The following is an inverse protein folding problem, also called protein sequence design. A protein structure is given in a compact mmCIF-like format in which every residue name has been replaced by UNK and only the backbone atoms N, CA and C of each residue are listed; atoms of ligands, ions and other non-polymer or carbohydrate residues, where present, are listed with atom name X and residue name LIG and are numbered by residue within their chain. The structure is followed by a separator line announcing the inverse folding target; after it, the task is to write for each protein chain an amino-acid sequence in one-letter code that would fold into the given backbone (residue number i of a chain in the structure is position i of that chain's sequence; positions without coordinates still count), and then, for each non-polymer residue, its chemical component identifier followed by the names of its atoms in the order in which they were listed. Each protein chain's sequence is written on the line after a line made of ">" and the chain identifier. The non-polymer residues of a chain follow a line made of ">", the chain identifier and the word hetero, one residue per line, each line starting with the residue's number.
data_IF_483079255766
#
_entry.id   IF_483079255766
#
_cell.length_a   1.000
_cell.length_b   1.000
_cell.length_c   1.000
_cell.angle_alpha   90.00
_cell.angle_beta   90.00
_cell.angle_gamma   90.00
#
_symmetry.space_group_name_H-M   'P 1'
#
loop_
_entity.id
_entity.type
_entity.pdbx_description
1 polymer ?
#
# COMPACT_ATOMS: atom_id res chain seq x y z
N UNK A 1 -17.81 -20.14 12.66
CA UNK A 1 -17.93 -18.43 12.82
C UNK A 1 -17.31 -17.44 13.43
N UNK A 2 -15.84 -17.96 13.37
CA UNK A 2 -14.68 -17.39 13.76
C UNK A 2 -14.35 -17.03 12.45
N UNK A 3 -14.00 -17.33 11.50
CA UNK A 3 -13.69 -17.12 10.05
C UNK A 3 -14.54 -16.06 9.73
N UNK A 4 -15.84 -16.21 9.82
CA UNK A 4 -16.88 -15.14 9.27
C UNK A 4 -17.20 -14.32 10.07
N UNK A 5 -16.95 -14.46 11.59
CA UNK A 5 -17.09 -13.13 12.65
C UNK A 5 -15.61 -12.70 12.00
N UNK A 6 -14.40 -13.09 11.68
CA UNK A 6 -13.67 -12.42 11.48
C UNK A 6 -13.45 -11.08 10.32
N UNK A 7 -13.90 -11.61 9.29
CA UNK A 7 -14.28 -10.80 7.95
C UNK A 7 -15.27 -10.20 7.84
N UNK A 8 -16.36 -10.56 9.40
CA UNK A 8 -17.70 -9.72 9.56
C UNK A 8 -16.90 -8.25 9.71
N UNK A 9 -16.01 -8.72 11.33
CA UNK A 9 -15.16 -7.67 12.05
C UNK A 9 -14.31 -6.86 11.22
N UNK A 10 -13.51 -7.10 10.25
CA UNK A 10 -12.89 -6.74 9.00
C UNK A 10 -13.85 -5.55 8.39
N UNK A 11 -14.77 -6.06 7.96
CA UNK A 11 -15.78 -5.39 6.94
C UNK A 11 -16.09 -4.41 8.29
N UNK A 12 -16.66 -4.53 9.38
CA UNK A 12 -17.20 -3.71 10.47
C UNK A 12 -16.31 -2.83 10.77
N UNK A 13 -14.70 -3.14 10.77
CA UNK A 13 -13.38 -2.20 11.09
C UNK A 13 -13.13 -1.14 10.05
N UNK A 14 -13.09 -1.86 8.69
CA UNK A 14 -13.27 -0.84 7.75
C UNK A 14 -14.22 0.34 7.77
N UNK A 15 -16.11 -0.03 7.59
CA UNK A 15 -16.62 0.58 7.77
C UNK A 15 -16.74 1.63 9.29
N UNK A 16 -16.30 1.23 10.17
CA UNK A 16 -15.89 2.05 11.56
C UNK A 16 -15.09 2.71 10.77
N UNK A 17 -13.90 2.53 10.72
CA UNK A 17 -12.94 3.85 10.62
C UNK A 17 -13.34 4.51 9.57
N UNK A 18 -13.87 3.98 8.01
CA UNK A 18 -14.41 5.56 7.59
C UNK A 18 -15.40 5.97 7.71
N UNK A 19 -16.36 5.54 8.80
CA UNK A 19 -17.28 6.74 9.78
C UNK A 19 -16.63 7.32 10.18
N UNK A 20 -15.60 6.92 11.35
CA UNK A 20 -15.18 7.36 12.42
C UNK A 20 -14.00 8.63 11.20
N UNK A 21 -13.34 8.11 10.21
CA UNK A 21 -12.48 9.18 9.60
C UNK A 21 -13.07 10.14 8.69
N UNK A 22 -14.98 9.71 8.16
CA UNK A 22 -15.51 11.27 7.41
C UNK A 22 -15.95 12.19 8.58
N UNK A 23 -15.97 12.19 10.00
CA UNK A 23 -16.10 13.10 11.09
C UNK A 23 -15.25 13.64 11.92
N UNK A 24 -13.68 13.18 11.59
CA UNK A 24 -12.49 13.26 11.78
C UNK A 24 -11.74 14.47 11.31
N UNK A 25 -10.59 15.33 11.95
CA UNK A 25 -9.40 15.79 10.71
C UNK A 25 -8.74 15.09 10.18
N UNK A 26 -9.10 13.81 10.06
CA UNK A 26 -7.66 12.66 9.52
C UNK A 26 -8.83 11.87 8.27
N UNK A 27 -10.18 12.37 8.29
CA UNK A 27 -10.58 12.69 6.84
C UNK A 27 -9.60 13.23 5.43
N UNK A 28 -9.61 14.32 5.96
CA UNK A 28 -8.64 15.19 5.33
C UNK A 28 -7.54 14.37 4.71
N UNK A 29 -7.07 13.75 5.66
CA UNK A 29 -5.72 13.23 5.03
C UNK A 29 -6.08 12.65 3.54
N UNK A 30 -7.36 11.98 3.39
CA UNK A 30 -8.03 10.77 2.33
C UNK A 30 -8.05 11.97 0.85
N UNK A 31 -8.51 13.15 0.91
CA UNK A 31 -8.37 14.27 0.37
C UNK A 31 -7.25 15.19 0.15
N UNK A 32 -6.98 15.89 1.12
CA UNK A 32 -6.14 17.01 1.18
C UNK A 32 -4.38 16.25 1.33
N UNK A 33 -4.23 15.47 2.32
CA UNK A 33 -3.10 14.74 2.17
C UNK A 33 -2.26 14.64 1.51
N UNK A 34 -1.03 14.33 1.24
CA UNK A 34 0.05 13.96 -0.05
C UNK A 34 -0.11 12.31 -0.44
N UNK A 35 0.51 12.07 -1.31
CA UNK A 35 0.14 11.12 -2.08
C UNK A 35 0.52 9.66 -0.89
N UNK A 36 2.24 10.23 -0.44
CA UNK A 36 2.29 9.25 0.67
C UNK A 36 1.75 8.98 2.36
N UNK A 37 0.77 9.54 2.06
CA UNK A 37 0.04 9.59 3.40
C UNK A 37 -1.21 8.59 2.93
N UNK A 38 -2.43 8.84 1.95
CA UNK A 38 -3.19 7.89 1.40
C UNK A 38 -2.69 6.71 1.40
N UNK A 39 -1.79 6.52 0.36
CA UNK A 39 -0.63 5.44 0.16
C UNK A 39 -0.64 4.56 1.67
N UNK A 40 -0.09 5.15 2.51
CA UNK A 40 -0.18 4.47 3.98
C UNK A 40 -1.41 4.32 4.52
N UNK A 41 -2.35 5.44 4.76
CA UNK A 41 -3.44 5.05 4.65
C UNK A 41 -4.35 3.71 4.27
N UNK A 42 -4.21 3.69 3.24
CA UNK A 42 -4.74 2.28 2.03
C UNK A 42 -3.82 1.35 2.41
N UNK A 43 -2.59 0.85 2.75
CA UNK A 43 -1.77 0.22 3.29
C UNK A 43 -2.06 -0.39 4.89
N UNK A 44 -2.40 0.47 5.52
CA UNK A 44 -2.96 0.24 6.93
C UNK A 44 -4.35 -0.72 6.55
N UNK A 45 -5.53 -0.29 6.23
CA UNK A 45 -6.00 -0.85 5.93
C UNK A 45 -6.39 -2.19 5.29
N UNK A 46 -5.49 -2.35 4.29
CA UNK A 46 -5.11 -3.68 3.59
C UNK A 46 -4.28 -4.92 4.64
N UNK A 47 -3.52 -4.51 5.25
CA UNK A 47 -2.85 -4.79 6.19
C UNK A 47 -3.93 -5.68 7.27
N UNK A 48 -4.70 -4.94 7.25
CA UNK A 48 -5.62 -5.40 8.69
C UNK A 48 -6.98 -6.49 7.95
N UNK A 49 -6.96 -6.12 7.18
CA UNK A 49 -7.94 -6.95 5.64
C UNK A 49 -6.86 -8.69 5.27
N UNK A 50 -6.00 -8.48 4.98
CA UNK A 50 -5.05 -9.46 4.67
C UNK A 50 -3.84 -9.58 4.92
N UNK A 51 -3.26 -10.37 5.75
CA UNK A 51 -2.17 -11.01 6.12
C UNK A 51 -1.09 -11.31 5.04
N UNK A 52 -1.41 -11.71 3.89
CA UNK A 52 -0.98 -11.75 2.73
C UNK A 52 -0.56 -10.75 2.03
N UNK A 53 -1.23 -9.85 2.13
CA UNK A 53 -0.68 -7.97 1.78
C UNK A 53 0.44 -7.59 2.82
N UNK A 54 0.37 -8.14 3.80
CA UNK A 54 1.62 -7.65 4.96
C UNK A 54 2.80 -8.35 4.30
N UNK A 55 2.80 -9.36 4.33
CA UNK A 55 3.86 -10.29 3.76
C UNK A 55 4.37 -9.29 2.17
N UNK A 56 3.68 -9.25 1.20
CA UNK A 56 3.97 -8.79 -0.07
C UNK A 56 4.66 -7.52 0.28
N UNK A 57 3.79 -6.45 0.79
CA UNK A 57 4.21 -5.28 1.26
C UNK A 57 5.72 -5.08 2.16
N UNK A 58 6.08 -5.76 3.01
CA UNK A 58 7.15 -6.25 3.75
C UNK A 58 8.24 -6.38 2.71
N UNK A 59 8.29 -7.40 1.79
CA UNK A 59 8.80 -7.97 0.37
C UNK A 59 9.81 -7.10 -0.07
N UNK A 60 8.48 -6.42 -0.80
CA UNK A 60 8.50 -5.05 -1.32
C UNK A 60 9.25 -3.84 -0.73
N UNK A 61 8.76 -3.48 0.35
CA UNK A 61 10.15 -2.55 1.00
C UNK A 61 11.29 -3.06 1.45
N UNK A 62 11.60 -4.59 1.65
CA UNK A 62 12.85 -5.01 1.92
C UNK A 62 13.85 -4.74 0.55
N UNK A 63 12.88 -5.24 -0.44
CA UNK A 63 13.61 -5.24 -1.92
C UNK A 63 14.36 -3.86 -2.16
N UNK A 64 12.96 -2.81 -2.17
CA UNK A 64 13.23 -1.34 -2.51
C UNK A 64 14.45 -0.84 -1.48
N UNK A 65 14.74 -1.64 -0.39
CA UNK A 65 15.87 -0.91 0.64
C UNK A 65 17.45 -1.56 -0.04
N UNK A 66 17.31 -2.82 -0.31
CA UNK A 66 18.25 -3.36 -0.89
C UNK A 66 18.86 -2.68 -2.11
N UNK A 67 17.77 -2.31 -3.30
CA UNK A 67 18.07 -2.13 -3.93
C UNK A 67 18.67 -0.45 -4.17
N UNK A 68 17.65 -0.02 -3.53
CA UNK A 68 18.71 1.51 -3.22
C UNK A 68 20.54 1.49 -2.52
N UNK A 69 20.16 0.62 -1.98
CA UNK A 69 21.64 0.51 -0.77
C UNK A 69 22.88 0.28 -2.25
N UNK A 70 22.45 -0.86 -2.98
CA UNK A 70 22.99 -1.32 -4.16
C UNK A 70 23.43 0.22 -4.85
N UNK A 71 22.24 0.70 -5.07
CA UNK A 71 22.38 1.80 -6.34
C UNK A 71 23.43 3.06 -5.78
N UNK A 72 23.27 3.22 -4.07
CA UNK A 72 24.12 4.21 -3.31
C UNK A 72 25.75 3.37 -3.18
N UNK A 73 25.90 2.08 -3.46
CA UNK A 73 27.69 1.56 -2.88
C UNK A 73 28.38 1.32 -4.57
N UNK A 74 27.33 1.66 -5.67
CA UNK A 74 27.45 1.26 -7.07
C UNK A 74 28.72 2.55 -7.44
N UNK A 75 28.21 3.53 -6.73
CA UNK A 75 28.73 4.84 -7.32
C UNK A 75 30.23 4.94 -7.90
N UNK A 76 31.37 4.37 -6.61
CA UNK A 76 32.41 4.12 -6.42
C UNK A 76 33.04 3.07 -7.23
N UNK A 77 32.15 1.99 -7.76
CA UNK A 77 32.55 0.53 -8.14
C UNK A 77 32.20 0.12 -9.37
N UNK A 78 31.90 1.57 -10.04
CA UNK A 78 30.88 1.52 -10.94
C UNK A 78 32.16 1.27 -12.46
N UNK A 79 33.09 1.54 -12.34
CA UNK A 79 34.38 1.29 -13.19
C UNK A 79 34.76 0.21 -13.36
N UNK A 80 35.00 -0.56 -12.10
CA UNK A 80 35.25 -1.67 -12.32
C UNK A 80 34.03 -3.16 -12.23
N UNK A 81 33.18 -2.92 -12.00
CA UNK A 81 32.02 -4.07 -11.76
C UNK A 81 30.87 -3.68 -12.47
N UNK A 82 30.41 -2.93 -13.29
CA UNK A 82 29.11 -2.39 -13.84
C UNK A 82 28.21 -3.57 -14.25
N UNK A 83 28.43 -3.91 -15.07
CA UNK A 83 28.26 -5.21 -15.84
C UNK A 83 27.13 -6.55 -14.48
N UNK A 84 27.97 -6.58 -13.25
CA UNK A 84 27.96 -7.65 -12.32
C UNK A 84 26.60 -6.59 -11.10
N UNK A 85 26.53 -5.18 -11.55
CA UNK A 85 26.09 -4.21 -11.13
C UNK A 85 24.63 -4.27 -11.33
N UNK A 86 24.71 -3.94 -12.81
CA UNK A 86 23.38 -4.46 -13.55
C UNK A 86 22.80 -5.36 -13.47
N UNK A 87 23.17 -6.37 -13.52
CA UNK A 87 22.64 -7.97 -13.71
C UNK A 87 21.74 -8.15 -12.32
N UNK A 88 22.60 -7.61 -10.77
CA UNK A 88 21.68 -7.76 -9.49
C UNK A 88 20.76 -6.88 -9.30
N UNK A 89 20.82 -5.54 -10.29
CA UNK A 89 19.64 -4.85 -10.52
C UNK A 89 18.36 -5.62 -11.38
N UNK A 90 18.66 -5.38 -12.50
CA UNK A 90 17.99 -6.72 -12.75
C UNK A 90 17.23 -7.71 -12.39
N UNK A 91 17.93 -8.19 -11.22
CA UNK A 91 16.71 -9.27 -10.43
C UNK A 91 16.27 -8.42 -9.37
N UNK A 92 16.75 -7.41 -8.75
CA UNK A 92 15.72 -6.49 -7.89
C UNK A 92 14.29 -5.81 -8.25
N UNK A 93 15.12 -5.51 -9.69
CA UNK A 93 14.18 -4.83 -10.59
C UNK A 93 12.69 -5.99 -10.57
N UNK A 94 12.92 -6.97 -11.75
CA UNK A 94 11.92 -7.94 -11.40
C UNK A 94 11.03 -8.79 -10.17
N UNK A 95 12.07 -8.73 -8.90
CA UNK A 95 10.70 -8.80 -7.83
C UNK A 95 10.15 -6.96 -7.35
N UNK A 96 11.01 -6.07 -7.57
CA UNK A 96 9.87 -4.72 -7.63
C UNK A 96 8.27 -4.96 -8.37
N UNK A 97 8.97 -5.29 -9.44
CA UNK A 97 7.77 -5.57 -10.48
C UNK A 97 6.35 -6.42 -9.56
N UNK A 98 6.80 -7.53 -9.40
CA UNK A 98 6.30 -8.35 -8.87
C UNK A 98 5.46 -8.47 -7.71
N UNK A 99 6.57 -7.76 -6.67
CA UNK A 99 5.04 -7.43 -5.75
C UNK A 99 4.61 -5.59 -5.59
N UNK A 100 5.38 -5.59 -6.60
CA UNK A 100 4.43 -3.74 -6.73
C UNK A 100 3.41 -3.97 -7.70
N UNK A 101 3.22 -4.88 -8.44
CA UNK A 101 2.31 -4.82 -8.86
C UNK A 101 1.12 -5.61 -8.08
N UNK A 102 1.64 -6.34 -7.15
CA UNK A 102 0.49 -7.15 -6.13
C UNK A 102 -0.26 -5.98 -5.18
N UNK A 103 1.06 -4.93 -5.11
CA UNK A 103 0.39 -4.15 -4.02
C UNK A 103 -0.64 -2.89 -4.79
N UNK A 104 -0.21 -2.28 -6.43
CA UNK A 104 -1.07 -1.70 -7.11
C UNK A 104 -2.33 -2.40 -7.20
N UNK A 105 -2.21 -3.38 -7.65
CA UNK A 105 -3.93 -4.31 -7.42
C UNK A 105 -4.65 -4.17 -6.02
N UNK A 106 -3.82 -4.47 -5.37
CA UNK A 106 -4.75 -4.65 -4.06
C UNK A 106 -4.90 -3.01 -3.77
N UNK A 107 -4.33 -1.80 -4.01
CA UNK A 107 -4.92 -0.92 -3.32
C UNK A 107 -5.77 -0.05 -4.30
N UNK A 108 -6.22 -0.85 -5.44
CA UNK A 108 -7.31 -0.21 -6.32
C UNK A 108 -8.26 -1.24 -6.11
N UNK A 109 -8.52 -2.47 -5.84
CA UNK A 109 -9.57 -3.39 -5.03
C UNK A 109 -10.12 -2.14 -4.02
N UNK A 110 -9.14 -1.78 -3.53
CA UNK A 110 -9.64 -1.45 -2.09
C UNK A 110 -10.27 -0.12 -2.08
N UNK A 111 -10.28 0.34 -3.13
CA UNK A 111 -10.17 1.76 -3.29
C UNK A 111 -11.72 1.74 -4.36
N UNK A 112 -11.68 0.71 -4.92
CA UNK A 112 -12.96 0.19 -5.51
C UNK A 112 -14.17 -0.02 -4.97
N UNK A 113 -13.60 -0.50 -3.61
CA UNK A 113 -14.72 -1.07 -2.34
C UNK A 113 -15.18 0.24 -1.93
N UNK A 114 -13.91 0.99 -1.39
CA UNK A 114 -14.34 2.61 -0.57
C UNK A 114 -15.63 3.07 -1.31
N UNK A 115 -14.96 3.37 -2.76
CA UNK A 115 -15.45 4.30 -4.09
C UNK A 115 -17.25 4.79 -3.52
N UNK A 116 -17.76 4.17 -3.48
CA UNK A 116 -19.18 3.69 -3.36
C UNK A 116 -19.76 4.41 -2.00
N UNK A 117 -19.26 4.08 -0.85
CA UNK A 117 -19.44 4.65 0.22
C UNK A 117 -18.81 6.37 0.62
N UNK A 118 -17.65 6.53 -0.21
CA UNK A 118 -17.45 8.27 -0.61
C UNK A 118 -18.52 8.55 -0.82
N UNK A 119 -18.72 8.34 -2.12
CA UNK A 119 -19.80 9.06 -2.60
C UNK A 119 -20.99 8.67 -1.62
N UNK A 120 -21.24 7.74 -1.31
CA UNK A 120 -22.69 8.04 -0.28
C UNK A 120 -22.69 9.07 0.59
N UNK A 121 -21.74 9.32 1.64
CA UNK A 121 -21.00 10.13 2.42
C UNK A 121 -20.96 11.48 1.98
N UNK A 122 -20.44 11.56 1.01
CA UNK A 122 -20.63 12.84 0.13
C UNK A 122 -22.19 13.43 -0.33
N UNK A 123 -22.78 12.85 -0.76
CA UNK A 123 -24.33 13.10 -0.58
C UNK A 123 -25.40 13.00 0.54
N UNK A 124 -24.66 12.33 1.81
CA UNK A 124 -25.38 12.89 2.69
C UNK A 124 -24.81 14.31 3.33
N UNK A 125 -23.88 14.69 3.27
CA UNK A 125 -22.79 15.71 3.66
C UNK A 125 -23.39 17.22 2.46
N UNK A 126 -24.08 16.89 1.57
CA UNK A 126 -24.68 17.76 0.67
C UNK A 126 -25.92 18.24 1.10
N UNK A 127 -26.95 17.92 2.48
CA UNK A 127 -27.90 18.17 2.93
C UNK A 127 -27.72 18.62 3.89
#
# INVERSE_FOLDING_TARGET
>A
MKLDGSDCKKIKGILGILQTVTFSPEDLILVKGDPGERRHFLDELLVQKSSSYAVVKSDYDRVLKQRNALLKSAGPARKNNLDSVLATLDVWNDQLVNFGSQIIFARNQIINELLPRFQLLKQVRSF
#
